data_IF_458840176591
#
_entry.id   IF_458840176591
#
_cell.length_a   1.000
_cell.length_b   1.000
_cell.length_c   1.000
_cell.angle_alpha   90.00
_cell.angle_beta   90.00
_cell.angle_gamma   90.00
#
_symmetry.space_group_name_H-M   'P 1'
#
loop_
_entity.id
_entity.type
_entity.pdbx_description
1 polymer ?
#
# COMPACT_ATOMS: atom_id res chain seq x y z
N UNK A 1 -20.05 6.49 -30.20
CA UNK A 1 -18.49 5.99 -30.59
C UNK A 1 -17.39 6.94 -29.70
N UNK A 2 -17.76 6.62 -28.15
CA UNK A 2 -17.46 5.40 -27.42
C UNK A 2 -18.08 5.13 -26.17
N UNK A 3 -19.42 4.42 -26.11
CA UNK A 3 -20.14 3.79 -24.81
C UNK A 3 -19.21 3.09 -23.60
N UNK A 4 -18.19 3.69 -23.18
CA UNK A 4 -17.71 3.32 -21.41
C UNK A 4 -18.80 2.81 -20.91
N UNK A 5 -19.55 2.35 -20.40
CA UNK A 5 -20.42 1.89 -19.39
C UNK A 5 -20.16 2.51 -18.00
N UNK A 6 -20.76 3.18 -17.80
CA UNK A 6 -21.11 3.74 -16.15
C UNK A 6 -21.26 2.59 -15.15
N UNK A 7 -20.21 1.60 -14.63
CA UNK A 7 -20.70 0.66 -13.72
C UNK A 7 -20.09 1.32 -12.45
N UNK A 8 -21.46 1.75 -12.32
CA UNK A 8 -22.17 1.19 -10.47
C UNK A 8 -21.31 0.68 -9.57
N UNK A 9 -20.41 1.09 -8.69
CA UNK A 9 -21.25 0.50 -7.15
C UNK A 9 -20.52 -0.64 -6.90
N UNK A 10 -19.44 -0.46 -6.12
CA UNK A 10 -18.92 -1.16 -5.18
C UNK A 10 -19.16 -2.77 -4.55
N UNK A 11 -18.40 -3.57 -5.70
CA UNK A 11 -17.62 -5.25 -4.95
C UNK A 11 -16.27 -5.18 -5.46
N UNK A 12 -15.63 -4.10 -5.30
CA UNK A 12 -14.36 -4.55 -5.70
C UNK A 12 -13.48 -5.71 -4.88
N UNK A 13 -13.36 -6.64 -5.74
CA UNK A 13 -12.99 -7.39 -5.16
C UNK A 13 -11.48 -7.60 -4.28
N UNK A 14 -11.53 -8.39 -3.59
CA UNK A 14 -9.96 -8.35 -2.59
C UNK A 14 -8.88 -7.90 -2.97
N UNK A 15 -8.75 -8.80 -4.29
CA UNK A 15 -7.77 -8.51 -5.15
C UNK A 15 -7.32 -7.46 -5.80
N UNK A 16 -8.73 -6.73 -6.31
CA UNK A 16 -8.26 -5.06 -6.88
C UNK A 16 -7.96 -4.35 -5.56
N UNK A 17 -8.78 -4.19 -4.39
CA UNK A 17 -8.26 -3.59 -3.84
C UNK A 17 -7.01 -3.32 -3.43
N UNK A 18 -6.19 -4.52 -3.01
CA UNK A 18 -5.02 -4.54 -2.90
C UNK A 18 -4.38 -3.90 -4.11
N UNK A 19 -4.54 -4.41 -5.04
CA UNK A 19 -3.79 -3.75 -6.43
C UNK A 19 -4.00 -2.28 -6.30
N UNK A 20 -5.14 -1.85 -5.96
CA UNK A 20 -5.22 0.00 -6.15
C UNK A 20 -4.28 0.60 -5.30
N UNK A 21 -4.23 -0.22 -3.51
CA UNK A 21 -3.39 0.40 -2.36
C UNK A 21 -2.03 -0.03 -2.51
N UNK A 22 -1.62 -0.97 -3.71
CA UNK A 22 0.13 -0.78 -4.06
C UNK A 22 -0.07 0.09 -5.01
N UNK A 23 -0.67 0.36 -6.00
CA UNK A 23 -0.66 1.69 -6.88
C UNK A 23 -0.59 3.19 -6.12
N UNK A 24 -1.23 3.06 -5.08
CA UNK A 24 -1.73 4.06 -4.62
C UNK A 24 0.19 4.50 -3.60
N UNK A 25 0.43 3.00 -2.50
CA UNK A 25 1.88 3.53 -2.34
C UNK A 25 2.83 3.31 -3.28
N UNK A 26 3.06 2.73 -4.47
CA UNK A 26 3.68 2.82 -5.03
C UNK A 26 3.94 4.28 -5.63
N UNK A 27 2.87 4.88 -6.05
CA UNK A 27 3.24 6.24 -6.46
C UNK A 27 3.74 7.46 -5.60
N UNK A 28 3.01 7.33 -3.95
CA UNK A 28 3.77 7.97 -3.08
C UNK A 28 5.21 7.59 -2.79
N UNK A 29 5.18 6.54 -2.81
CA UNK A 29 7.23 5.92 -2.92
C UNK A 29 7.70 6.47 -4.05
N UNK A 30 7.59 6.41 -5.15
CA UNK A 30 7.97 6.70 -6.12
C UNK A 30 8.22 8.58 -6.28
N UNK A 31 7.13 9.18 -5.78
CA UNK A 31 7.11 10.73 -5.34
C UNK A 31 8.31 11.25 -4.62
N UNK A 32 8.46 10.15 -3.30
CA UNK A 32 9.59 11.02 -1.85
C UNK A 32 10.81 10.52 -2.98
N UNK A 33 11.11 9.42 -3.50
CA UNK A 33 12.27 8.86 -4.11
C UNK A 33 12.77 9.75 -5.71
N UNK A 34 11.78 10.09 -5.79
CA UNK A 34 11.41 11.01 -7.33
C UNK A 34 12.09 10.40 -8.30
N UNK A 35 11.68 9.12 -8.36
CA UNK A 35 11.70 8.00 -9.43
C UNK A 35 10.19 7.68 -10.14
N UNK A 36 10.27 6.59 -11.16
CA UNK A 36 9.05 6.69 -11.86
C UNK A 36 8.57 5.17 -11.42
N UNK A 37 7.12 5.35 -11.10
CA UNK A 37 6.67 4.17 -10.20
C UNK A 37 6.72 3.33 -11.10
N UNK A 38 6.78 3.18 -12.05
CA UNK A 38 6.37 2.09 -13.52
C UNK A 38 8.09 0.86 -13.13
N UNK A 39 9.27 1.43 -11.84
CA UNK A 39 10.37 1.42 -11.76
C UNK A 39 10.50 0.34 -10.11
N UNK A 40 9.64 0.89 -9.40
CA UNK A 40 9.35 -0.07 -8.29
C UNK A 40 8.61 -1.39 -8.38
N UNK A 41 9.17 -2.17 -7.70
CA UNK A 41 8.72 -3.81 -7.74
C UNK A 41 7.61 -3.87 -6.75
N UNK A 42 6.54 -4.41 -6.72
CA UNK A 42 5.64 -4.31 -5.20
C UNK A 42 5.93 -5.53 -4.52
N UNK A 43 6.58 -6.55 -5.14
CA UNK A 43 7.30 -7.38 -4.11
C UNK A 43 9.05 -7.30 -3.53
N UNK A 44 9.47 -6.29 -4.24
CA UNK A 44 10.56 -6.00 -3.62
C UNK A 44 10.73 -5.27 -2.55
N UNK A 45 11.61 -5.63 -1.77
CA UNK A 45 11.82 -4.99 -0.49
C UNK A 45 11.48 -3.42 -0.67
N UNK A 46 11.29 -2.51 -0.26
CA UNK A 46 11.46 -1.10 0.10
C UNK A 46 12.61 -0.08 0.22
N UNK A 47 13.67 -1.16 1.17
CA UNK A 47 15.14 -0.76 1.24
C UNK A 47 15.84 -1.02 -0.11
N UNK A 48 15.33 -2.60 -0.81
CA UNK A 48 16.24 -2.20 -2.05
C UNK A 48 15.55 -1.65 -3.26
N UNK A 49 14.49 -1.40 -3.33
CA UNK A 49 13.95 0.09 -4.03
C UNK A 49 14.31 1.42 -3.55
N UNK A 50 15.53 1.31 -2.63
CA UNK A 50 16.03 2.46 -2.38
C UNK A 50 15.40 3.72 -1.14
N UNK A 51 14.24 3.42 -0.76
CA UNK A 51 14.11 3.97 0.96
C UNK A 51 15.36 3.94 1.81
N UNK A 52 15.50 4.44 2.18
CA UNK A 52 16.39 5.22 3.63
C UNK A 52 15.60 4.33 5.03
N UNK A 53 16.08 3.89 6.07
CA UNK A 53 15.69 3.64 7.13
C UNK A 53 14.72 4.72 8.01
N UNK A 54 14.70 6.11 7.70
CA UNK A 54 14.43 6.66 8.25
C UNK A 54 13.10 7.14 7.08
N UNK A 55 13.36 7.19 5.78
CA UNK A 55 11.66 7.51 5.16
C UNK A 55 11.27 5.74 5.51
N UNK A 56 11.62 4.76 5.54
CA UNK A 56 11.05 3.56 5.31
C UNK A 56 9.80 3.41 6.38
N UNK A 57 10.62 4.19 7.45
CA UNK A 57 9.97 4.13 9.21
C UNK A 57 8.91 5.71 8.81
N UNK A 58 8.97 6.86 8.47
CA UNK A 58 8.01 7.71 8.33
C UNK A 58 7.21 7.52 7.56
N UNK A 59 7.21 6.44 6.40
CA UNK A 59 5.96 6.10 5.15
C UNK A 59 5.22 5.14 6.24
N UNK A 60 5.91 4.06 6.97
CA UNK A 60 5.03 3.49 7.98
C UNK A 60 4.38 4.13 8.90
N UNK A 61 4.77 5.42 9.66
CA UNK A 61 3.93 6.52 10.67
C UNK A 61 3.21 6.66 9.97
N UNK A 62 3.27 7.64 9.11
CA UNK A 62 2.27 7.81 7.04
C UNK A 62 1.26 7.03 7.60
N UNK A 63 1.50 5.79 6.99
CA UNK A 63 0.91 4.68 6.64
C UNK A 63 -0.31 4.27 8.22
N UNK A 64 0.14 4.30 8.84
CA UNK A 64 -0.32 3.30 10.49
C UNK A 64 -1.40 5.11 10.90
N UNK A 65 -1.39 6.24 10.54
CA UNK A 65 -1.56 7.38 11.28
C UNK A 65 -2.68 7.50 9.67
N UNK A 66 -2.64 7.16 8.50
CA UNK A 66 -3.96 7.25 7.65
C UNK A 66 -4.87 6.99 7.59
N UNK A 67 -4.45 4.94 8.20
CA UNK A 67 -5.56 4.15 7.96
C UNK A 67 -5.42 3.65 9.22
N UNK A 68 -4.96 4.37 10.55
CA UNK A 68 -5.40 3.74 11.93
C UNK A 68 -5.08 2.28 12.17
N UNK A 69 -3.90 2.18 12.03
CA UNK A 69 -3.64 0.54 11.73
C UNK A 69 -2.46 1.02 12.61
N UNK A 70 -2.17 -0.68 13.61
CA UNK A 70 -1.04 -0.73 13.80
C UNK A 70 0.43 -1.76 12.90
N UNK A 71 1.78 -1.40 12.89
CA UNK A 71 2.23 -2.20 12.18
C UNK A 71 3.26 -2.66 12.91
N UNK A 72 3.66 -4.51 13.56
CA UNK A 72 4.62 -4.35 14.28
C UNK A 72 6.16 -4.60 13.43
N UNK A 73 6.65 -3.80 14.21
CA UNK A 73 8.23 -3.56 14.23
C UNK A 73 8.88 -5.07 13.25
N UNK A 74 8.42 -6.08 13.42
CA UNK A 74 9.12 -7.45 12.81
C UNK A 74 8.58 -7.63 11.30
N UNK A 75 7.45 -7.09 10.81
CA UNK A 75 7.18 -6.79 9.56
C UNK A 75 8.11 -5.72 8.97
N UNK A 76 9.17 -4.81 9.31
CA UNK A 76 9.87 -4.06 8.56
C UNK A 76 10.89 -4.50 7.73
N UNK A 77 11.44 -5.38 8.34
CA UNK A 77 12.32 -6.52 8.31
C UNK A 77 12.01 -7.20 6.78
N UNK A 78 12.53 -6.67 5.32
CA UNK A 78 12.13 -7.08 3.78
C UNK A 78 10.82 -6.33 3.97
N UNK A 79 10.00 -5.70 4.40
CA UNK A 79 9.15 -5.02 4.25
C UNK A 79 8.30 -4.72 2.49
N UNK A 80 8.01 -4.76 1.92
CA UNK A 80 7.51 -4.83 0.33
C UNK A 80 5.86 -3.60 0.53
N UNK A 81 5.93 -2.79 -0.92
CA UNK A 81 4.67 -2.54 -1.08
C UNK A 81 3.43 -3.19 -1.00
N UNK A 82 3.56 -4.88 -1.42
CA UNK A 82 2.68 -5.96 -1.15
C UNK A 82 2.51 -6.36 0.26
N UNK A 83 3.08 -6.28 0.94
CA UNK A 83 3.30 -6.73 2.78
C UNK A 83 2.32 -5.69 3.21
N UNK A 84 2.85 -4.32 2.93
CA UNK A 84 2.01 -3.00 3.37
C UNK A 84 0.53 -2.70 2.98
N UNK A 85 0.57 -3.22 2.07
CA UNK A 85 -0.91 -3.41 1.90
C UNK A 85 -1.51 -4.39 1.91
N UNK A 86 -1.30 -5.42 2.40
CA UNK A 86 -2.11 -6.57 2.84
C UNK A 86 -2.06 -6.57 4.44
N UNK A 87 -1.04 -5.77 4.93
CA UNK A 87 -1.46 -5.40 6.05
C UNK A 87 -2.50 -4.49 6.31
N UNK A 88 -2.58 -3.42 5.25
CA UNK A 88 -3.56 -2.58 5.59
C UNK A 88 -5.02 -2.94 5.35
N UNK A 89 -4.89 -3.56 4.26
CA UNK A 89 -6.43 -4.58 4.17
C UNK A 89 -7.02 -5.48 5.31
N UNK A 90 -5.89 -6.32 5.99
CA UNK A 90 -5.90 -7.32 7.39
C UNK A 90 -6.56 -6.33 8.80
N UNK A 91 -6.30 -5.58 8.64
CA UNK A 91 -6.29 -4.05 9.52
C UNK A 91 -7.53 -3.72 9.54
N UNK A 92 -8.42 -3.54 7.91
CA UNK A 92 -9.35 -2.84 8.00
C UNK A 92 -10.22 -4.21 8.24
N UNK A 93 -10.35 -5.39 8.03
CA UNK A 93 -11.16 -6.17 7.99
C UNK A 93 -11.19 -6.74 9.53
N UNK A 94 -9.87 -6.59 9.98
CA UNK A 94 -10.48 -6.87 11.61
C UNK A 94 -11.36 -5.79 12.78
N UNK A 95 -10.86 -4.44 11.44
CA UNK A 95 -11.90 -3.13 12.04
C UNK A 95 -13.09 -3.63 11.86
N UNK A 96 -13.37 -3.83 10.81
CA UNK A 96 -15.34 -3.78 10.06
C UNK A 96 -16.02 -5.55 10.91
N UNK A 97 -14.95 -6.35 11.53
CA UNK A 97 -15.95 -7.48 12.14
C UNK A 97 -16.12 -7.15 13.66
N UNK A 98 -15.61 -6.11 14.52
CA UNK A 98 -16.02 -5.41 15.43
C UNK A 98 -17.16 -4.30 15.97
N UNK A 99 -18.26 -4.69 14.99
CA UNK A 99 -19.30 -3.82 14.94
C UNK A 99 -21.03 -4.76 14.57
#
# INVERSE_FOLDING_TARGET
MNDQPLILETDVAPEQLRVQLIDELRAMVAATLNVAPATLDADLPLADAGLTSVELIDLIVSCQARHAIEFPPELLVGLTLGSLADGILAARDAGKGAR
#
